data_IF_622736159350
#
_entry.id   IF_622736159350
#
_cell.length_a   1.000
_cell.length_b   1.000
_cell.length_c   1.000
_cell.angle_alpha   90.00
_cell.angle_beta   90.00
_cell.angle_gamma   90.00
#
_symmetry.space_group_name_H-M   'P 1'
#
loop_
_entity.id
_entity.type
_entity.pdbx_description
1 polymer ?
#
# COMPACT_ATOMS: atom_id res chain seq x y z
N UNK A 1 9.01 -11.85 -3.92
CA UNK A 1 8.22 -11.02 -3.59
C UNK A 1 6.73 -11.16 -4.10
N UNK A 2 5.85 -11.70 -2.89
CA UNK A 2 4.63 -11.87 -3.45
C UNK A 2 3.64 -11.05 -3.87
N UNK A 3 2.88 -10.99 -5.21
CA UNK A 3 2.32 -9.38 -5.36
C UNK A 3 1.16 -9.84 -4.62
N UNK A 4 0.94 -8.15 -3.76
CA UNK A 4 -0.48 -8.67 -3.23
C UNK A 4 -1.65 -8.10 -4.01
N UNK A 5 -2.93 -7.97 -4.08
CA UNK A 5 -3.94 -7.54 -4.31
C UNK A 5 -4.26 -5.70 -4.39
N UNK A 6 -3.54 -5.10 -3.60
CA UNK A 6 -3.50 -3.92 -3.10
C UNK A 6 -2.30 -2.79 -4.36
N UNK A 7 -1.47 -3.82 -4.75
CA UNK A 7 -0.21 -3.43 -5.13
C UNK A 7 -0.52 -3.96 -7.02
N UNK A 8 -1.39 -4.56 -7.24
CA UNK A 8 -2.04 -4.95 -7.75
C UNK A 8 -2.64 -3.73 -8.51
N UNK A 9 -4.01 -4.04 -7.87
CA UNK A 9 -4.59 -2.43 -8.25
C UNK A 9 -4.32 -1.12 -8.53
N UNK A 10 -2.92 -0.68 -7.95
CA UNK A 10 -2.14 0.42 -7.63
C UNK A 10 -1.30 0.47 -9.37
N UNK A 11 -0.33 -1.11 -9.49
CA UNK A 11 0.31 -0.71 -10.86
C UNK A 11 -0.66 -0.67 -12.29
N UNK A 12 -2.14 -1.19 -11.71
CA UNK A 12 -3.15 -1.40 -12.64
C UNK A 12 -3.56 0.24 -12.76
N UNK A 13 -3.58 0.78 -11.91
CA UNK A 13 -4.09 2.69 -12.09
C UNK A 13 -3.02 3.12 -12.46
N UNK A 14 -1.83 3.11 -12.36
CA UNK A 14 -0.56 3.76 -12.80
C UNK A 14 -0.71 3.70 -14.19
N UNK A 15 -0.47 2.18 -14.75
CA UNK A 15 -0.94 1.98 -16.67
C UNK A 15 -1.87 2.99 -17.03
N UNK A 16 -3.43 2.65 -16.31
CA UNK A 16 -4.50 3.22 -17.16
C UNK A 16 -3.80 5.38 -17.56
N UNK A 17 -2.87 5.83 -16.07
CA UNK A 17 -2.72 7.34 -16.25
C UNK A 17 -1.95 7.13 -17.09
N UNK A 18 -0.86 6.54 -17.37
CA UNK A 18 0.11 6.44 -17.84
C UNK A 18 -0.86 6.47 -19.62
N UNK A 19 -1.08 5.77 -19.75
CA UNK A 19 -1.73 5.50 -20.97
C UNK A 19 -3.05 7.06 -21.68
N UNK A 20 -3.69 7.61 -20.43
CA UNK A 20 -4.11 8.65 -20.57
C UNK A 20 -3.31 9.91 -20.74
N UNK A 21 -2.26 9.97 -20.13
CA UNK A 21 -1.08 11.09 -20.35
C UNK A 21 -0.64 11.05 -21.76
N UNK A 22 -0.47 10.24 -22.43
CA UNK A 22 0.00 9.67 -23.45
C UNK A 22 -0.55 10.12 -24.45
N UNK A 23 -2.37 9.72 -24.44
CA UNK A 23 -3.13 9.87 -25.62
C UNK A 23 -3.35 11.59 -25.40
N UNK A 24 -3.85 12.13 -24.14
CA UNK A 24 -3.45 13.89 -24.04
C UNK A 24 -2.70 14.54 -24.82
N UNK A 25 -1.24 14.16 -24.29
CA UNK A 25 -0.16 14.75 -25.01
C UNK A 25 0.35 14.65 -26.11
N UNK A 26 -0.04 13.43 -26.70
CA UNK A 26 -0.32 13.14 -28.79
C UNK A 26 -1.47 14.15 -28.92
N UNK A 27 -2.36 14.24 -27.90
CA UNK A 27 -3.82 15.24 -28.80
C UNK A 27 -3.24 16.37 -28.32
N UNK A 28 -1.93 16.98 -27.57
CA UNK A 28 -1.86 18.55 -27.76
C UNK A 28 -1.21 18.73 -29.06
N UNK A 29 0.12 17.42 -29.33
CA UNK A 29 0.85 17.54 -30.43
C UNK A 29 0.33 17.82 -31.42
N UNK A 30 -0.73 17.22 -31.84
CA UNK A 30 -1.70 17.01 -32.84
C UNK A 30 -2.18 18.65 -33.16
N UNK A 31 -2.49 18.94 -32.34
CA UNK A 31 -3.21 20.75 -32.07
C UNK A 31 -2.26 21.33 -32.42
N UNK A 32 -1.11 21.63 -31.51
CA UNK A 32 -0.29 22.19 -31.84
C UNK A 32 0.45 22.41 -33.53
N UNK A 33 0.35 21.17 -34.39
CA UNK A 33 0.43 20.61 -35.41
C UNK A 33 -0.51 21.30 -36.50
N UNK A 34 -1.73 21.18 -36.11
CA UNK A 34 -2.34 21.12 -36.68
C UNK A 34 -2.74 23.05 -37.31
N UNK A 35 -2.03 23.93 -36.11
CA UNK A 35 -2.52 25.04 -36.02
C UNK A 35 -1.00 26.40 -36.67
N UNK A 36 -0.11 25.47 -37.61
CA UNK A 36 1.31 25.46 -38.28
C UNK A 36 1.58 26.46 -37.88
N UNK A 37 2.05 27.32 -36.55
CA UNK A 37 2.58 28.44 -36.47
C UNK A 37 1.41 29.74 -36.41
N UNK A 38 0.43 29.77 -36.95
CA UNK A 38 -0.29 30.64 -37.34
C UNK A 38 -1.04 31.31 -35.92
N UNK A 39 -1.08 30.76 -35.03
CA UNK A 39 -1.63 31.38 -33.78
C UNK A 39 -1.08 32.39 -33.46
N UNK A 40 0.34 32.53 -33.60
CA UNK A 40 1.21 33.38 -32.98
C UNK A 40 1.24 34.45 -33.87
N UNK A 41 0.49 34.35 -35.36
CA UNK A 41 0.72 35.49 -35.98
C UNK A 41 -1.05 36.20 -36.47
N UNK A 42 -1.84 35.46 -35.82
CA UNK A 42 -3.27 35.65 -36.39
C UNK A 42 -3.46 36.46 -34.75
N UNK A 43 -3.86 38.15 -35.03
CA UNK A 43 -4.74 38.58 -34.26
C UNK A 43 -5.76 38.87 -33.64
N UNK A 44 -6.63 37.79 -34.60
CA UNK A 44 -7.69 38.05 -34.31
C UNK A 44 -8.18 36.80 -33.36
N UNK A 45 -7.52 35.43 -33.80
CA UNK A 45 -7.91 33.92 -33.09
C UNK A 45 -6.85 33.29 -32.21
N UNK A 46 -6.07 34.18 -32.57
CA UNK A 46 -4.72 33.74 -31.69
C UNK A 46 -4.78 33.19 -30.38
N UNK A 47 -5.69 34.13 -29.62
CA UNK A 47 -6.22 33.96 -28.15
C UNK A 47 -6.75 33.33 -28.09
N UNK A 48 -7.27 32.48 -28.80
CA UNK A 48 -8.48 31.52 -28.49
C UNK A 48 -7.62 30.46 -28.42
N UNK A 49 -6.88 30.18 -29.67
CA UNK A 49 -6.01 28.75 -29.47
C UNK A 49 -5.10 28.61 -28.42
N UNK A 50 -4.25 29.83 -27.74
CA UNK A 50 -3.40 29.51 -26.77
C UNK A 50 -4.32 29.31 -25.52
N UNK A 51 -5.66 29.52 -25.48
CA UNK A 51 -6.19 29.37 -24.27
C UNK A 51 -6.78 27.80 -24.58
N UNK A 52 -6.88 27.32 -25.56
CA UNK A 52 -7.04 25.83 -25.64
C UNK A 52 -5.64 25.32 -25.59
N UNK A 53 -4.68 25.71 -26.01
CA UNK A 53 -3.45 24.69 -25.15
C UNK A 53 -3.02 25.19 -23.81
N UNK A 54 -3.49 26.20 -23.49
CA UNK A 54 -3.08 26.36 -21.60
C UNK A 54 -3.73 25.07 -21.07
N UNK A 55 -4.99 25.13 -21.31
CA UNK A 55 -6.18 23.99 -20.59
C UNK A 55 -5.43 22.59 -20.95
N UNK A 56 -4.85 22.24 -22.45
CA UNK A 56 -4.47 20.96 -22.27
C UNK A 56 -3.37 21.06 -21.90
N UNK A 57 -2.15 21.94 -21.57
CA UNK A 57 -1.06 21.73 -20.31
C UNK A 57 -1.64 21.48 -19.21
N UNK A 58 -2.32 22.52 -18.50
CA UNK A 58 -2.99 21.93 -17.21
C UNK A 58 -3.53 20.57 -17.23
N UNK A 59 -3.92 20.19 -18.03
CA UNK A 59 -4.88 19.11 -18.02
C UNK A 59 -3.76 17.63 -17.63
N UNK A 60 -2.69 17.67 -18.58
CA UNK A 60 -1.45 17.04 -18.94
C UNK A 60 -0.62 17.60 -16.87
N UNK A 61 -0.46 18.33 -16.75
CA UNK A 61 0.28 18.91 -15.67
C UNK A 61 -0.73 18.19 -13.93
N UNK A 62 -2.10 18.11 -14.13
CA UNK A 62 -2.69 17.45 -13.45
C UNK A 62 -3.18 16.24 -12.89
N UNK A 63 -2.42 15.70 -14.82
CA UNK A 63 -2.58 13.97 -14.57
C UNK A 63 -0.99 13.59 -14.23
N UNK A 64 -0.03 14.31 -14.53
CA UNK A 64 1.27 13.96 -13.95
C UNK A 64 1.46 14.40 -12.74
N UNK A 65 0.95 14.87 -12.03
CA UNK A 65 0.73 14.96 -10.33
C UNK A 65 0.10 13.50 -9.99
N UNK A 66 -0.77 13.31 -10.57
CA UNK A 66 -2.01 11.89 -10.18
C UNK A 66 -1.15 10.88 -10.50
N UNK A 67 -0.21 10.70 -11.51
CA UNK A 67 0.81 9.55 -11.77
C UNK A 67 2.07 9.26 -10.05
N UNK A 68 2.58 10.62 -10.30
CA UNK A 68 3.28 10.56 -9.33
C UNK A 68 2.96 10.38 -7.85
N UNK A 69 1.54 10.53 -7.24
CA UNK A 69 1.06 10.25 -6.16
C UNK A 69 0.92 8.29 -6.14
N UNK A 70 0.41 8.43 -7.43
CA UNK A 70 0.35 7.02 -7.33
C UNK A 70 1.43 6.21 -7.05
N UNK A 71 2.83 6.09 -7.85
CA UNK A 71 4.05 6.12 -8.16
C UNK A 71 4.31 5.74 -6.74
N UNK A 72 4.04 7.28 -5.79
CA UNK A 72 4.57 7.36 -4.61
C UNK A 72 3.66 5.97 -3.62
N UNK A 73 2.37 5.79 -3.78
CA UNK A 73 1.69 4.35 -3.09
C UNK A 73 2.42 3.15 -3.46
N UNK A 74 2.98 3.14 -4.63
CA UNK A 74 3.34 1.25 -4.78
C UNK A 74 4.43 1.49 -4.39
N UNK A 75 5.55 2.69 -4.51
CA UNK A 75 6.57 2.64 -3.74
C UNK A 75 6.20 2.27 -1.90
N UNK A 76 5.23 2.97 -1.80
CA UNK A 76 5.34 2.52 0.33
C UNK A 76 4.46 1.05 0.32
N UNK A 77 3.76 0.85 -0.94
CA UNK A 77 3.08 -0.48 -0.40
C UNK A 77 4.34 -1.75 -0.77
N UNK A 78 5.09 -1.41 -2.02
CA UNK A 78 6.06 -1.88 -1.65
C UNK A 78 7.20 -2.11 -0.53
N UNK A 79 7.65 -0.76 0.10
CA UNK A 79 8.42 -0.87 1.27
C UNK A 79 7.68 -1.67 2.47
N UNK A 80 6.46 -1.77 2.60
CA UNK A 80 5.41 -1.91 3.47
C UNK A 80 5.80 -4.11 3.38
N UNK A 81 5.64 -4.45 2.06
CA UNK A 81 5.78 -5.65 2.09
C UNK A 81 7.44 -6.14 2.40
N UNK A 82 7.98 -5.52 1.93
CA UNK A 82 9.58 -6.02 2.03
C UNK A 82 9.94 -5.96 3.48
N UNK A 83 9.53 -4.61 4.04
CA UNK A 83 9.70 -4.74 5.84
C UNK A 83 8.79 -6.05 6.43
N UNK A 84 7.64 -6.35 5.71
CA UNK A 84 6.89 -7.73 6.65
C UNK A 84 8.11 -8.73 6.43
N UNK A 85 7.91 -8.77 4.95
CA UNK A 85 8.93 -10.01 4.93
C UNK A 85 10.52 -10.38 5.42
N UNK A 86 11.32 -9.16 5.90
CA UNK A 86 12.34 -8.73 6.61
C UNK A 86 12.22 -9.36 7.96
N UNK A 87 10.53 -8.89 8.10
CA UNK A 87 10.89 -8.90 9.93
C UNK A 87 10.17 -10.39 9.81
N UNK A 88 9.57 -11.48 9.25
CA UNK A 88 8.98 -12.56 9.12
C UNK A 88 10.39 -13.34 9.06
N UNK A 89 11.65 -12.90 8.61
CA UNK A 89 12.83 -14.16 8.53
C UNK A 89 13.86 -13.54 10.04
N UNK A 90 13.47 -12.80 10.50
CA UNK A 90 13.96 -12.48 12.17
C UNK A 90 12.75 -13.34 13.43
N UNK A 91 11.56 -13.66 12.71
CA UNK A 91 10.63 -14.00 13.72
C UNK A 91 11.10 -16.03 14.35
N UNK A 92 10.67 -15.75 15.45
CA UNK A 92 10.32 -17.19 15.70
C UNK A 92 9.98 -18.05 15.36
N UNK A 93 10.11 -19.32 15.05
CA UNK A 93 9.71 -20.69 14.01
C UNK A 93 8.65 -20.55 14.56
N UNK A 94 8.28 -20.72 16.03
CA UNK A 94 6.53 -20.73 16.88
C UNK A 94 5.58 -19.89 15.98
N UNK A 95 6.34 -18.49 15.68
CA UNK A 95 5.01 -17.22 15.33
C UNK A 95 5.26 -17.58 13.66
N UNK A 96 5.87 -18.38 13.11
CA UNK A 96 6.00 -18.26 11.42
C UNK A 96 5.16 -19.61 11.16
N UNK A 97 5.42 -20.85 11.83
CA UNK A 97 3.83 -21.80 11.87
C UNK A 97 2.78 -21.21 12.18
N UNK A 98 2.44 -20.44 12.85
CA UNK A 98 1.26 -19.70 13.24
C UNK A 98 0.61 -18.54 11.87
N UNK A 99 1.60 -18.25 11.54
CA UNK A 99 1.45 -17.28 10.17
C UNK A 99 1.05 -18.72 8.55
N UNK A 100 1.83 -19.10 9.21
CA UNK A 100 1.57 -20.32 7.65
C UNK A 100 0.27 -20.81 8.07
N UNK A 101 -0.03 -21.30 9.01
CA UNK A 101 -1.44 -22.08 9.38
C UNK A 101 -2.36 -20.98 8.82
N UNK A 102 -2.15 -19.78 9.39
CA UNK A 102 -3.38 -18.88 9.07
C UNK A 102 -3.82 -18.46 10.22
N UNK A 103 -3.60 -18.90 11.32
CA UNK A 103 -3.82 -18.72 13.16
C UNK A 103 -3.65 -17.10 12.75
N UNK A 104 -2.73 -17.14 12.64
CA UNK A 104 -2.46 -15.27 12.67
C UNK A 104 -2.25 -14.68 11.02
N UNK A 105 -2.93 -13.42 11.36
CA UNK A 105 -2.12 -12.15 10.52
C UNK A 105 -1.56 -11.33 10.73
N UNK A 106 -0.15 -10.80 10.10
CA UNK A 106 0.71 -10.46 9.86
C UNK A 106 0.00 -8.48 9.91
N UNK A 107 0.43 -7.78 10.45
CA UNK A 107 0.29 -6.28 10.21
C UNK A 107 1.56 -5.37 9.63
N UNK A 108 0.71 -5.35 8.44
CA UNK A 108 1.67 -4.94 7.41
C UNK A 108 2.64 -3.36 7.57
N UNK A 109 1.68 -2.53 8.46
CA UNK A 109 2.31 -1.65 9.20
C UNK A 109 2.96 -1.79 9.97
N UNK A 110 2.82 -2.47 10.53
CA UNK A 110 3.79 -2.74 12.26
C UNK A 110 4.15 -4.05 12.02
N UNK A 111 5.02 -4.91 11.62
CA UNK A 111 5.17 -6.15 11.23
C UNK A 111 5.57 -7.06 12.12
N UNK A 112 5.94 -6.51 13.42
CA UNK A 112 6.04 -7.10 15.17
C UNK A 112 4.70 -7.36 15.27
N UNK A 113 3.80 -7.15 14.98
CA UNK A 113 2.39 -6.96 15.59
C UNK A 113 1.21 -8.32 14.80
N UNK A 114 0.85 -8.76 15.45
CA UNK A 114 -0.31 -9.79 14.34
C UNK A 114 -1.23 -9.81 15.29
N UNK A 115 -2.61 -10.23 14.57
CA UNK A 115 -3.86 -10.35 14.28
C UNK A 115 -4.22 -11.73 14.61
N UNK A 116 -4.80 -12.69 16.09
CA UNK A 116 -5.62 -13.89 15.96
C UNK A 116 -7.04 -13.90 14.74
N UNK A 117 -6.62 -14.94 13.90
CA UNK A 117 -7.76 -14.88 13.01
C UNK A 117 -8.96 -14.83 14.08
N UNK A 118 -10.26 -14.44 14.02
CA UNK A 118 -11.25 -14.87 14.63
C UNK A 118 -11.66 -13.99 15.98
N UNK A 119 -10.67 -12.99 15.84
CA UNK A 119 -10.53 -11.82 17.44
C UNK A 119 -10.34 -10.70 17.19
N UNK A 120 -11.26 -9.61 17.02
CA UNK A 120 -11.27 -8.28 16.41
C UNK A 120 -10.36 -7.21 16.91
N UNK A 121 -10.60 -7.71 18.22
CA UNK A 121 -9.31 -6.04 19.05
C UNK A 121 -7.89 -6.39 19.24
N UNK A 122 -8.09 -7.67 20.14
CA UNK A 122 -6.51 -7.85 20.91
C UNK A 122 -5.58 -7.89 19.70
N UNK A 123 -4.45 -8.35 20.22
CA UNK A 123 -3.24 -8.10 19.55
C UNK A 123 -1.88 -8.58 20.09
N UNK A 124 -1.51 -9.53 19.50
CA UNK A 124 0.30 -10.11 19.97
C UNK A 124 0.91 -9.48 19.12
N UNK A 125 2.19 -8.91 20.21
CA UNK A 125 3.49 -8.32 19.77
C UNK A 125 4.78 -9.04 20.23
N UNK A 126 5.23 -9.28 19.20
CA UNK A 126 6.67 -9.49 19.25
C UNK A 126 7.57 -8.57 19.82
N UNK A 127 8.22 -8.60 20.84
CA UNK A 127 9.08 -8.19 21.72
C UNK A 127 10.74 -8.12 21.36
N UNK A 128 11.36 -8.38 20.24
CA UNK A 128 12.63 -8.54 20.15
C UNK A 128 13.87 -8.33 20.97
N UNK A 129 13.79 -7.34 22.22
CA UNK A 129 14.49 -6.80 23.21
C UNK A 129 13.97 -8.16 23.73
N UNK A 130 13.23 -8.16 24.57
CA UNK A 130 13.15 -9.12 25.46
C UNK A 130 12.54 -10.79 25.09
N UNK A 131 13.12 -10.81 23.66
CA UNK A 131 12.91 -12.14 23.26
C UNK A 131 11.08 -12.89 23.18
N UNK A 132 10.33 -12.20 23.64
CA UNK A 132 8.97 -12.27 24.00
C UNK A 132 7.80 -11.91 23.23
N UNK A 133 6.82 -12.42 23.50
CA UNK A 133 5.54 -11.98 23.01
C UNK A 133 4.54 -11.24 24.12
N UNK A 134 4.38 -10.18 23.71
CA UNK A 134 3.36 -9.50 24.30
C UNK A 134 1.88 -8.97 23.75
N UNK A 135 0.84 -9.20 24.75
CA UNK A 135 -0.39 -8.64 24.10
C UNK A 135 -1.04 -7.26 24.28
N UNK A 136 -1.69 -6.56 23.36
CA UNK A 136 -2.30 -5.30 23.58
C UNK A 136 -3.82 -5.25 23.13
N UNK A 137 -4.73 -4.65 24.26
CA UNK A 137 -5.62 -4.30 23.99
C UNK A 137 -6.76 -5.43 23.97
N UNK A 138 -6.37 -6.32 24.86
CA UNK A 138 -7.15 -7.64 25.24
C UNK A 138 -8.37 -7.19 26.33
N UNK A 139 -8.21 -6.21 26.90
CA UNK A 139 -9.69 -5.22 27.78
C UNK A 139 -10.31 -4.98 26.57
N UNK A 140 -10.44 -4.83 25.35
CA UNK A 140 -11.33 -4.68 24.62
C UNK A 140 -12.37 -5.65 23.97
N UNK A 141 -11.38 -6.78 24.46
CA UNK A 141 -12.38 -7.91 23.63
C UNK A 141 -13.79 -8.01 24.90
N UNK A 142 -15.03 -8.25 24.37
CA UNK A 142 -16.30 -7.88 25.41
C UNK A 142 -16.52 -9.41 25.15
N UNK A 143 -16.17 -10.43 23.96
CA UNK A 143 -17.26 -11.63 23.61
C UNK A 143 -15.98 -12.96 24.25
N UNK A 144 -16.28 -13.45 25.35
CA UNK A 144 -16.04 -14.52 25.57
C UNK A 144 -15.11 -15.70 25.39
N UNK A 145 -15.92 -15.89 23.72
CA UNK A 145 -15.52 -16.99 23.13
C UNK A 145 -13.94 -16.25 21.98
N UNK A 146 -14.09 -15.19 21.69
CA UNK A 146 -12.87 -14.37 21.67
C UNK A 146 -12.10 -13.93 22.12
N UNK A 147 -12.09 -14.04 23.60
CA UNK A 147 -10.66 -13.68 24.37
C UNK A 147 -10.76 -15.44 24.52
N UNK A 148 -10.73 -16.62 25.30
CA UNK A 148 -10.72 -17.62 25.15
C UNK A 148 -9.53 -18.37 24.00
N UNK A 149 -10.07 -17.98 22.53
CA UNK A 149 -9.00 -18.17 21.17
C UNK A 149 -7.99 -17.40 21.24
N UNK A 150 -7.98 -16.08 21.58
CA UNK A 150 -6.98 -15.10 21.67
C UNK A 150 -6.00 -15.83 22.91
N UNK A 151 -6.48 -16.22 24.15
CA UNK A 151 -5.91 -16.46 25.36
C UNK A 151 -5.10 -17.76 25.23
N UNK A 152 -6.14 -18.91 24.73
CA UNK A 152 -5.00 -20.06 24.05
C UNK A 152 -4.36 -19.71 22.87
N UNK A 153 -4.13 -18.85 22.22
CA UNK A 153 -2.84 -18.92 20.83
C UNK A 153 -2.03 -17.76 21.77
N UNK A 154 -1.97 -16.74 22.48
CA UNK A 154 -1.51 -16.14 23.25
C UNK A 154 -0.15 -17.33 24.03
N UNK A 155 -0.93 -17.81 24.91
CA UNK A 155 -0.19 -18.66 26.22
C UNK A 155 0.47 -19.80 25.34
N UNK A 156 0.26 -20.39 24.46
CA UNK A 156 0.73 -21.35 23.22
C UNK A 156 1.96 -21.03 22.94
N UNK A 157 1.54 -19.44 22.29
CA UNK A 157 3.01 -18.83 21.73
C UNK A 157 4.00 -18.70 23.09
N UNK A 158 3.61 -17.65 23.61
CA UNK A 158 4.64 -17.21 24.94
C UNK A 158 5.16 -18.94 25.69
N UNK A 159 4.65 -19.81 25.46
CA UNK A 159 5.72 -20.99 25.84
C UNK A 159 6.12 -21.61 25.20
N UNK A 160 6.13 -21.72 24.04
CA UNK A 160 6.94 -22.10 23.09
C UNK A 160 8.02 -21.17 22.97
N UNK A 161 7.98 -20.12 22.73
CA UNK A 161 9.19 -18.89 22.39
C UNK A 161 9.89 -19.20 23.89
N UNK A 162 9.25 -19.23 25.43
CA UNK A 162 10.09 -19.54 26.71
C UNK A 162 10.71 -20.68 26.56
N UNK A 163 10.62 -21.82 25.69
CA UNK A 163 11.29 -23.26 25.60
C UNK A 163 12.31 -22.98 24.71
N UNK A 164 12.01 -22.09 23.97
CA UNK A 164 13.29 -22.09 22.44
C UNK A 164 14.31 -21.48 23.09
N UNK A 165 14.27 -20.68 24.08
CA UNK A 165 15.21 -19.96 24.63
C UNK A 165 16.12 -20.40 26.16
#
# INVERSE_FOLDING_TARGET
MKKTKRLEILENSLEKKNKAFNDKLQNHINTVKQANGQPLNDKRNGRATLNKWERQNNSLRNLQESIKKTENAIRKEKNKISESEYIKNILPISIIKKLEDGTLNQWRKHPTTFFVNGVDKARIVWDSKKKTVAHRYLNEIKDKDQWKLFAKTYNHLYNSIKKDN
#
